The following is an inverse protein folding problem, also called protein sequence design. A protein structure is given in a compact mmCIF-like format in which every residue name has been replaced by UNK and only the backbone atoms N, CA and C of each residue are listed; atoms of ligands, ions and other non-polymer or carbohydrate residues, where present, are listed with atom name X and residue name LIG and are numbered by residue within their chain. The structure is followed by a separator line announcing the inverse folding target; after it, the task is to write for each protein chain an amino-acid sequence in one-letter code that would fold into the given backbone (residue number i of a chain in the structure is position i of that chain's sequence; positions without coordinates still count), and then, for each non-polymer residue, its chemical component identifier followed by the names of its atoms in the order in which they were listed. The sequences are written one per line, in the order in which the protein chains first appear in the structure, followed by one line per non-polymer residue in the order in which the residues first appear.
data_IF_840784471768
#
_entry.id   IF_840784471768
#
_cell.length_a   1.000
_cell.length_b   1.000
_cell.length_c   1.000
_cell.angle_alpha   90.00
_cell.angle_beta   90.00
_cell.angle_gamma   90.00
#
_symmetry.space_group_name_H-M   'P 1'
#
loop_
_entity.id
_entity.type
_entity.pdbx_description
1 polymer ?
#
# COMPACT_ATOMS: atom_id res chain seq x y z
N UNK A 1 -2.54 -2.92 18.22
CA UNK A 1 -2.03 -3.41 16.82
C UNK A 1 -1.15 -2.74 15.71
N UNK A 2 -1.66 -1.67 15.30
CA UNK A 2 -0.49 -1.20 14.18
C UNK A 2 0.67 -0.55 14.45
N UNK A 3 0.60 -0.27 16.21
CA UNK A 3 1.54 0.27 16.35
C UNK A 3 2.79 -1.13 16.34
N UNK A 4 2.32 -2.13 16.94
CA UNK A 4 3.46 -2.81 16.83
C UNK A 4 4.27 -3.52 15.76
N UNK A 5 3.17 -3.37 14.17
CA UNK A 5 3.43 -3.40 12.89
C UNK A 5 4.47 -2.30 12.50
N UNK A 6 4.09 -1.38 12.75
CA UNK A 6 4.99 0.12 12.48
C UNK A 6 6.43 -0.21 13.31
N UNK A 7 6.26 -0.25 14.79
CA UNK A 7 8.11 -0.73 15.31
C UNK A 7 8.55 -2.07 14.41
N UNK A 8 7.93 -3.17 13.99
CA UNK A 8 8.62 -4.34 13.24
C UNK A 8 9.02 -4.05 12.08
N UNK A 9 7.70 -3.10 11.28
CA UNK A 9 8.20 -2.51 9.97
C UNK A 9 9.65 -1.97 10.06
N UNK A 10 10.07 -0.70 11.26
CA UNK A 10 11.09 0.20 11.26
C UNK A 10 12.38 -0.75 11.51
N UNK A 11 12.24 -1.65 12.60
CA UNK A 11 13.31 -2.29 12.71
C UNK A 11 13.71 -3.08 12.08
N UNK A 12 12.66 -3.61 10.71
CA UNK A 12 13.67 -4.69 9.84
C UNK A 12 14.28 -3.98 8.95
N UNK A 13 13.85 -2.91 8.73
CA UNK A 13 14.77 -1.68 7.80
C UNK A 13 15.83 -1.02 8.64
N UNK A 14 15.86 -1.00 9.78
CA UNK A 14 17.17 -1.05 10.22
C UNK A 14 18.03 -1.84 10.38
N UNK A 15 17.97 -3.27 10.24
CA UNK A 15 18.54 -4.30 9.83
C UNK A 15 19.03 -4.32 8.64
N UNK A 16 18.31 -3.72 7.69
CA UNK A 16 18.79 -3.94 6.44
C UNK A 16 17.61 -4.95 5.69
N UNK A 17 16.66 -4.93 5.93
CA UNK A 17 15.57 -5.65 5.07
C UNK A 17 14.62 -5.07 4.24
N UNK A 18 14.29 -5.11 3.41
CA UNK A 18 13.26 -4.50 2.39
C UNK A 18 11.88 -4.72 2.81
N UNK A 19 11.06 -3.59 2.98
CA UNK A 19 9.63 -3.47 2.55
C UNK A 19 9.02 -3.84 1.55
N UNK A 20 8.10 -4.81 1.39
CA UNK A 20 7.57 -5.45 -0.16
C UNK A 20 5.90 -4.98 0.37
N UNK A 21 5.38 -3.99 -0.13
CA UNK A 21 4.36 -3.59 -0.71
C UNK A 21 3.20 -3.98 -1.10
N UNK A 22 2.03 -4.69 -0.53
CA UNK A 22 1.32 -5.74 -1.19
C UNK A 22 -0.44 -4.82 -1.51
N UNK A 23 -1.00 -5.30 -2.25
CA UNK A 23 -2.23 -4.26 -2.68
C UNK A 23 -3.55 -5.68 -2.58
N UNK A 24 -3.14 -6.60 -2.71
CA UNK A 24 -4.17 -7.31 -2.36
C UNK A 24 -3.19 -8.97 -2.33
N UNK A 25 -4.27 -10.07 -1.32
CA UNK A 25 -3.83 -11.42 -0.79
C UNK A 25 -3.43 -12.28 -2.59
N UNK A 26 -4.02 -11.72 -3.36
CA UNK A 26 -2.84 -12.93 -4.72
C UNK A 26 -1.59 -12.75 -4.81
N UNK A 27 -0.98 -11.72 -4.00
CA UNK A 27 0.47 -11.31 -3.92
C UNK A 27 1.18 -12.85 -2.75
N UNK A 28 2.13 -13.59 -3.65
CA UNK A 28 2.60 -14.70 -2.87
C UNK A 28 3.80 -14.31 -1.98
N UNK A 29 2.98 -13.90 -0.42
CA UNK A 29 3.92 -13.38 0.55
C UNK A 29 5.35 -14.82 0.55
N UNK A 30 4.95 -16.05 0.80
CA UNK A 30 6.02 -16.66 0.71
C UNK A 30 7.26 -15.90 -0.13
N UNK A 31 7.12 -16.13 -1.17
CA UNK A 31 8.55 -15.33 -1.73
C UNK A 31 9.12 -14.30 -1.41
N UNK A 32 8.36 -13.35 -1.07
CA UNK A 32 8.88 -12.04 -0.50
C UNK A 32 9.27 -12.34 0.96
N UNK A 33 8.92 -13.70 1.92
CA UNK A 33 9.57 -14.23 3.14
C UNK A 33 10.67 -14.75 2.54
N UNK A 34 10.94 -15.71 1.83
CA UNK A 34 12.01 -16.58 1.07
C UNK A 34 13.09 -15.81 0.42
N UNK A 35 12.62 -13.95 -0.06
CA UNK A 35 13.58 -13.22 -0.18
C UNK A 35 14.28 -12.54 0.89
N UNK A 36 13.97 -12.53 1.88
CA UNK A 36 14.54 -12.54 3.41
C UNK A 36 13.89 -10.73 3.88
N UNK A 37 12.66 -10.47 2.78
CA UNK A 37 11.79 -9.26 3.03
C UNK A 37 10.66 -9.08 4.02
N UNK A 38 10.04 -7.80 3.57
CA UNK A 38 8.64 -7.91 4.63
C UNK A 38 7.56 -7.49 3.77
N UNK A 39 6.85 -8.67 3.66
CA UNK A 39 5.11 -8.20 2.95
C UNK A 39 4.03 -7.29 4.21
N UNK A 40 3.90 -6.50 3.66
CA UNK A 40 2.73 -5.66 4.13
C UNK A 40 1.92 -5.01 3.45
N UNK A 41 0.58 -4.96 3.93
CA UNK A 41 -0.71 -4.45 2.94
C UNK A 41 -0.56 -3.19 3.40
N UNK A 42 -0.74 -2.95 2.29
CA UNK A 42 -1.13 -1.75 1.94
C UNK A 42 -2.64 -1.07 1.91
N UNK A 43 -3.66 -1.84 1.59
CA UNK A 43 -4.84 -1.44 1.24
C UNK A 43 -5.35 -0.62 2.43
N UNK A 44 -5.66 0.45 1.86
CA UNK A 44 -6.71 1.59 2.41
C UNK A 44 -8.11 1.58 3.39
N UNK A 45 -8.51 2.14 4.25
CA UNK A 45 -9.21 2.24 5.25
C UNK A 45 -9.89 3.27 5.81
N UNK A 46 -9.52 4.49 5.52
CA UNK A 46 -9.72 5.42 6.24
C UNK A 46 -10.84 6.57 5.02
N UNK A 47 -11.54 6.79 5.71
CA UNK A 47 -12.77 7.68 4.73
C UNK A 47 -12.16 9.30 4.80
N UNK A 48 -11.49 9.81 5.53
CA UNK A 48 -10.84 10.91 6.29
C UNK A 48 -9.61 11.07 4.02
N UNK A 49 -9.50 10.05 3.46
CA UNK A 49 -8.43 9.30 2.57
C UNK A 49 -8.95 9.85 1.85
N UNK A 50 -10.56 9.94 1.16
CA UNK A 50 -11.46 9.46 -0.20
C UNK A 50 -11.23 11.16 -0.44
N UNK A 51 -11.95 12.50 0.13
CA UNK A 51 -11.68 13.64 -0.31
C UNK A 51 -10.37 14.19 -1.08
N UNK A 52 -9.35 13.76 -0.44
CA UNK A 52 -8.53 13.80 -1.50
C UNK A 52 -7.96 13.05 -2.57
N UNK A 53 -8.30 11.75 -3.11
CA UNK A 53 -8.63 11.45 -3.78
C UNK A 53 -9.32 11.97 -4.58
N UNK A 54 -10.46 11.92 -4.30
CA UNK A 54 -11.73 12.47 -5.26
C UNK A 54 -11.13 13.67 -6.36
N UNK A 55 -10.19 14.58 -6.17
CA UNK A 55 -9.66 15.29 -6.68
C UNK A 55 -8.91 14.60 -7.98
N UNK A 56 -8.49 13.54 -8.39
CA UNK A 56 -7.65 12.68 -9.36
C UNK A 56 -8.64 11.78 -9.96
N UNK A 57 -9.37 10.82 -9.02
CA UNK A 57 -10.18 9.60 -9.24
C UNK A 57 -11.79 10.33 -9.45
N UNK A 58 -12.40 9.10 -9.79
CA UNK A 58 -13.58 9.13 -9.75
C UNK A 58 -14.49 9.22 -8.74
N UNK A 59 -15.78 9.94 -8.12
CA UNK A 59 -16.47 10.00 -6.69
C UNK A 59 -17.15 8.61 -6.75
N UNK A 60 -17.38 7.78 -7.52
CA UNK A 60 -17.89 6.22 -7.81
C UNK A 60 -16.87 4.96 -7.96
N UNK A 61 -15.80 5.82 -7.50
CA UNK A 61 -14.81 4.54 -7.39
C UNK A 61 -14.88 3.87 -6.02
N UNK A 62 -13.99 2.86 -5.98
CA UNK A 62 -14.48 1.85 -4.66
C UNK A 62 -13.92 2.96 -3.49
N UNK A 63 -14.11 3.00 -2.32
CA UNK A 63 -13.74 3.74 -1.50
C UNK A 63 -12.39 2.77 -0.58
N UNK A 64 -12.11 2.10 -0.87
CA UNK A 64 -10.64 1.11 -0.69
C UNK A 64 -9.78 1.60 -1.56
N UNK A 65 -9.53 2.17 -2.95
CA UNK A 65 -8.87 2.23 -3.61
C UNK A 65 -8.86 3.76 -3.69
N UNK A 66 -9.89 4.39 -3.21
CA UNK A 66 -9.74 6.24 -2.84
C UNK A 66 -8.97 6.22 -1.89
N UNK A 67 -9.23 5.47 -0.56
CA UNK A 67 -8.17 5.60 0.54
C UNK A 67 -6.93 5.25 0.36
N UNK A 68 -6.91 4.64 -0.13
CA UNK A 68 -5.73 3.94 -0.56
C UNK A 68 -4.62 5.19 -1.20
N UNK A 69 -4.89 5.55 -2.18
CA UNK A 69 -4.61 6.46 -3.30
C UNK A 69 -4.79 7.71 -2.65
N UNK A 70 -5.74 8.30 -1.55
CA UNK A 70 -5.66 9.32 -0.76
C UNK A 70 -4.37 9.61 -0.02
N UNK A 71 -3.92 8.16 0.88
CA UNK A 71 -2.72 8.31 1.91
C UNK A 71 -1.55 8.42 0.67
N UNK A 72 -1.43 7.92 -0.56
CA UNK A 72 -0.29 8.17 -1.37
C UNK A 72 -0.55 9.47 -2.29
N UNK A 73 -0.99 10.13 -2.32
CA UNK A 73 -1.10 11.67 -2.54
C UNK A 73 -0.87 12.68 -1.31
N UNK A 74 -0.84 12.74 -0.20
CA UNK A 74 -0.66 13.45 1.13
C UNK A 74 0.43 12.30 1.75
N UNK A 75 0.80 11.38 1.31
CA UNK A 75 2.29 10.70 2.29
C UNK A 75 1.95 10.64 3.25
N UNK A 76 0.80 9.79 3.23
CA UNK A 76 0.37 9.61 4.90
C UNK A 76 0.06 8.59 5.88
N UNK A 77 0.82 7.56 4.75
CA UNK A 77 0.71 5.77 5.21
C UNK A 77 2.21 5.67 5.21
N UNK A 78 2.71 5.83 6.31
CA UNK A 78 4.05 4.95 6.85
C UNK A 78 4.65 4.17 6.23
N UNK A 79 3.90 3.00 6.22
CA UNK A 79 3.89 1.37 5.44
C UNK A 79 4.38 1.54 3.94
N UNK A 80 3.87 2.79 3.54
CA UNK A 80 3.65 2.97 1.81
C UNK A 80 4.83 3.78 1.51
N UNK A 81 5.41 4.56 2.56
CA UNK A 81 6.57 5.21 2.15
C UNK A 81 7.75 4.52 3.05
N UNK A 82 7.88 3.69 3.20
CA UNK A 82 9.01 2.37 3.61
C UNK A 82 9.06 1.22 2.65
N UNK A 83 8.30 1.76 2.33
CA UNK A 83 8.01 0.35 0.69
C UNK A 83 9.45 0.80 -0.20
N UNK A 84 9.91 -0.18 -0.45
CA UNK A 84 11.14 -0.42 -1.49
C UNK A 84 10.91 -1.09 -2.89
N UNK A 85 9.34 -1.62 -2.81
CA UNK A 85 8.91 -2.23 -3.74
C UNK A 85 7.11 -2.30 -3.71
N UNK A 86 6.34 -2.38 -4.01
CA UNK A 86 5.05 -2.66 -4.21
C UNK A 86 4.47 -3.71 -5.41
N UNK A 87 3.81 -4.60 -4.84
CA UNK A 87 3.68 -5.32 -5.90
C UNK A 87 1.53 -5.09 -6.34
N UNK A 88 1.87 -4.58 -7.02
CA UNK A 88 0.33 -4.19 -7.98
C UNK A 88 -0.55 -5.46 -8.96
N UNK A 89 -1.42 -5.92 -8.04
CA UNK A 89 -2.36 -6.70 -8.79
C UNK A 89 -3.22 -6.56 -10.10
N UNK A 90 -3.50 -6.76 -11.18
CA UNK A 90 -4.64 -6.56 -12.32
C UNK A 90 -5.73 -7.32 -11.85
N UNK A 91 -6.38 -7.35 -10.52
CA UNK A 91 -7.74 -8.01 -10.53
C UNK A 91 -8.74 -7.11 -10.92
N UNK A 92 -8.72 -5.88 -10.67
CA UNK A 92 -10.08 -5.08 -10.70
C UNK A 92 -9.50 -3.94 -11.68
N UNK A 93 -10.54 -2.83 -12.39
CA UNK A 93 -10.44 -1.75 -13.14
C UNK A 93 -9.46 -0.97 -12.38
N UNK A 94 -10.63 -0.74 -11.29
CA UNK A 94 -10.02 0.54 -10.51
C UNK A 94 -8.77 0.79 -10.02
N UNK A 95 -8.04 -0.46 -9.84
CA UNK A 95 -6.94 -0.71 -8.91
C UNK A 95 -6.02 -0.74 -9.85
N UNK A 96 -6.16 -1.42 -10.90
CA UNK A 96 -5.28 -1.54 -12.36
C UNK A 96 -4.95 -0.04 -12.99
N UNK A 97 -5.70 0.75 -13.09
CA UNK A 97 -5.69 1.71 -13.27
C UNK A 97 -5.03 2.90 -12.47
N UNK A 98 -5.92 2.87 -10.77
CA UNK A 98 -4.48 3.84 -9.97
C UNK A 98 -3.41 3.46 -9.87
N UNK A 99 -2.87 2.37 -10.59
CA UNK A 99 -1.36 2.34 -10.08
C UNK A 99 -0.71 2.43 -11.32
N UNK A 100 -1.15 2.90 -12.04
CA UNK A 100 -0.31 3.85 -13.35
C UNK A 100 -0.45 5.55 -12.90
N UNK A 101 -1.48 5.65 -11.97
CA UNK A 101 -1.34 7.21 -11.78
C UNK A 101 -0.57 7.02 -10.41
N UNK A 102 0.00 6.08 -9.68
CA UNK A 102 0.99 6.27 -8.15
C UNK A 102 2.55 6.44 -8.81
N UNK A 103 2.65 6.39 -10.02
CA UNK A 103 4.50 6.46 -10.38
C UNK A 103 5.12 5.22 -10.96
#
# INVERSE_FOLDING_TARGET
MIQNCYDYATDAKAKGKHIVGMMCEYTPRELIMAADAVPVCLCGGSAEMIPPAEEHLPANLCPLIKSTYGYHIQKANPFLEMADLIVAETTCDGKKKMYELMG
#
